data_IF_400860548356
#
_entry.id   IF_400860548356
#
_cell.length_a   1.000
_cell.length_b   1.000
_cell.length_c   1.000
_cell.angle_alpha   90.00
_cell.angle_beta   90.00
_cell.angle_gamma   90.00
#
_symmetry.space_group_name_H-M   'P 1'
#
loop_
_entity.id
_entity.type
_entity.pdbx_description
1 polymer ?
#
# COMPACT_ATOMS: atom_id res chain seq x y z
N UNK A 1 -21.93 -28.10 49.63
CA UNK A 1 -21.49 -28.40 48.59
C UNK A 1 -22.05 -27.11 47.43
N UNK A 2 -21.18 -26.48 46.87
CA UNK A 2 -19.88 -26.45 46.00
C UNK A 2 -21.32 -27.04 44.40
N UNK A 3 -21.34 -26.05 43.72
CA UNK A 3 -21.43 -25.84 42.78
C UNK A 3 -21.18 -24.24 42.24
N UNK A 4 -20.07 -23.53 42.45
CA UNK A 4 -19.53 -23.14 41.10
C UNK A 4 -19.94 -22.26 40.29
N UNK A 5 -19.93 -20.98 40.53
CA UNK A 5 -19.25 -19.51 39.81
C UNK A 5 -19.70 -20.02 38.34
N UNK A 6 -20.65 -20.25 37.29
CA UNK A 6 -21.37 -20.54 36.26
C UNK A 6 -22.33 -19.61 35.40
N UNK A 7 -21.79 -18.10 36.23
CA UNK A 7 -22.20 -16.90 34.96
C UNK A 7 -20.85 -15.74 35.12
N UNK A 8 -20.28 -16.20 34.84
CA UNK A 8 -19.21 -15.47 34.30
C UNK A 8 -18.36 -15.83 32.85
N UNK A 9 -18.52 -14.13 32.11
CA UNK A 9 -18.72 -13.97 31.22
C UNK A 9 -18.99 -14.93 29.92
N UNK A 10 -19.70 -13.85 29.55
CA UNK A 10 -20.50 -13.86 28.16
C UNK A 10 -19.41 -12.88 27.71
N UNK A 11 -18.19 -13.92 26.87
CA UNK A 11 -17.30 -12.79 25.81
C UNK A 11 -18.50 -13.02 24.78
N UNK A 12 -17.53 -11.51 24.77
CA UNK A 12 -17.71 -10.85 23.38
C UNK A 12 -17.06 -11.21 22.69
N UNK A 13 -17.67 -12.03 21.34
CA UNK A 13 -17.29 -12.47 20.07
C UNK A 13 -18.22 -12.37 18.74
N UNK A 14 -18.64 -11.23 18.18
CA UNK A 14 -19.21 -10.65 16.88
C UNK A 14 -18.70 -9.17 16.80
N UNK A 15 -17.33 -8.90 16.58
CA UNK A 15 -16.66 -7.82 16.18
C UNK A 15 -15.73 -8.46 15.11
N UNK A 16 -15.53 -9.59 14.39
CA UNK A 16 -14.92 -9.39 13.46
C UNK A 16 -15.40 -9.78 12.34
N UNK A 17 -16.30 -8.51 12.64
CA UNK A 17 -16.64 -7.91 10.48
C UNK A 17 -15.48 -8.00 9.90
N UNK A 18 -15.06 -9.00 8.77
CA UNK A 18 -13.74 -9.00 8.46
C UNK A 18 -13.10 -7.40 7.66
N UNK A 19 -11.87 -7.27 8.07
CA UNK A 19 -11.29 -5.84 6.88
C UNK A 19 -11.45 -6.70 6.17
N UNK A 20 -11.77 -7.07 4.73
CA UNK A 20 -11.64 -6.75 4.23
C UNK A 20 -11.56 -5.69 3.37
N UNK A 21 -9.89 -4.84 2.92
CA UNK A 21 -9.53 -4.06 2.47
C UNK A 21 -10.03 -3.61 1.51
N UNK A 22 -11.22 -3.32 1.38
CA UNK A 22 -12.18 -2.68 0.13
C UNK A 22 -10.63 -2.75 -0.87
N UNK A 23 -10.48 -3.66 -1.52
CA UNK A 23 -9.69 -3.50 -3.13
C UNK A 23 -10.39 -2.38 -3.86
N UNK A 24 -10.19 -0.58 -2.98
CA UNK A 24 -9.92 0.49 -3.44
C UNK A 24 -9.74 0.03 -5.28
N UNK A 25 -10.74 0.16 -6.07
CA UNK A 25 -10.33 0.43 -7.55
C UNK A 25 -9.78 1.65 -7.80
N UNK A 26 -8.44 1.91 -7.21
CA UNK A 26 -8.02 3.03 -6.88
C UNK A 26 -7.54 2.89 -8.63
N UNK A 27 -7.34 4.13 -9.22
CA UNK A 27 -7.22 4.82 -10.64
C UNK A 27 -5.88 4.05 -10.97
N UNK A 28 -5.33 3.22 -12.10
CA UNK A 28 -3.72 3.18 -12.14
C UNK A 28 -2.97 4.12 -13.13
N UNK A 29 -2.11 5.27 -12.13
CA UNK A 29 -1.66 5.89 -12.16
C UNK A 29 0.02 6.04 -12.68
N UNK A 30 0.17 6.91 -13.41
CA UNK A 30 1.54 7.17 -14.91
C UNK A 30 2.70 7.03 -13.77
N UNK A 31 3.77 6.79 -14.38
CA UNK A 31 4.87 7.20 -13.62
C UNK A 31 5.14 8.48 -13.67
N UNK A 32 4.86 9.43 -14.85
CA UNK A 32 4.93 11.06 -14.59
C UNK A 32 3.54 11.50 -13.64
N UNK A 33 2.49 10.87 -13.57
CA UNK A 33 1.30 11.39 -12.70
C UNK A 33 2.13 11.57 -10.99
N UNK A 34 3.03 10.20 -10.20
CA UNK A 34 3.55 10.19 -9.03
C UNK A 34 5.07 11.21 -9.33
N UNK A 35 5.37 11.54 -10.04
CA UNK A 35 6.44 12.73 -9.90
C UNK A 35 6.08 13.66 -9.98
N UNK A 36 4.39 14.20 -10.18
CA UNK A 36 4.30 15.73 -9.31
C UNK A 36 3.12 15.45 -8.19
N UNK A 37 3.24 14.08 -7.82
CA UNK A 37 2.31 13.75 -6.64
C UNK A 37 3.32 13.37 -5.60
N UNK A 38 3.79 13.88 -4.72
CA UNK A 38 5.16 13.14 -4.21
C UNK A 38 4.18 12.65 -2.95
N UNK A 39 3.47 13.03 -2.36
CA UNK A 39 2.45 12.68 -1.13
C UNK A 39 2.13 11.27 -1.67
N UNK A 40 1.24 10.94 -2.59
CA UNK A 40 0.67 9.84 -3.45
C UNK A 40 1.70 8.78 -3.27
N UNK A 41 2.82 9.58 -4.11
CA UNK A 41 4.06 8.40 -4.58
C UNK A 41 4.14 7.54 -3.36
N UNK A 42 4.98 8.87 -2.21
CA UNK A 42 5.48 8.26 -0.70
C UNK A 42 4.27 7.09 0.06
N UNK A 43 2.55 7.53 -0.12
CA UNK A 43 2.01 6.70 0.32
C UNK A 43 2.02 5.60 -0.42
N UNK A 44 1.98 5.65 -1.53
CA UNK A 44 1.97 4.25 -2.94
C UNK A 44 2.86 3.34 -2.00
N UNK A 45 4.17 3.85 -2.02
CA UNK A 45 5.83 3.06 -1.72
C UNK A 45 4.90 2.21 -0.88
N UNK A 46 4.72 3.04 0.81
CA UNK A 46 4.30 2.79 2.09
C UNK A 46 3.89 1.56 1.80
N UNK A 47 2.52 1.61 1.30
CA UNK A 47 1.78 0.33 1.22
C UNK A 47 1.99 -0.66 0.19
N UNK A 48 3.16 -0.42 -1.02
CA UNK A 48 3.97 -1.67 -1.76
C UNK A 48 4.32 -2.49 -0.63
N UNK A 49 5.50 -1.52 0.18
CA UNK A 49 6.30 -2.32 1.19
C UNK A 49 5.66 -2.97 2.29
N UNK A 50 4.42 -3.02 2.28
CA UNK A 50 3.86 -3.55 3.41
C UNK A 50 3.45 -4.89 3.61
N UNK A 51 3.36 -5.19 1.86
CA UNK A 51 3.62 -6.69 1.79
C UNK A 51 3.64 -6.75 0.53
N UNK A 52 5.04 -6.92 -0.33
CA UNK A 52 5.31 -7.24 -1.30
C UNK A 52 5.03 -8.36 -2.11
N UNK A 53 4.67 -9.53 -1.54
CA UNK A 53 4.23 -10.59 -1.77
C UNK A 53 2.52 -10.32 -2.61
N UNK A 54 1.80 -9.77 -2.24
CA UNK A 54 0.75 -8.91 -2.10
C UNK A 54 1.11 -7.83 -3.62
N UNK A 55 1.66 -6.98 -3.39
CA UNK A 55 1.59 -5.51 -3.89
C UNK A 55 2.97 -5.91 -5.47
N UNK A 56 3.89 -6.50 -5.44
CA UNK A 56 4.79 -6.53 -6.81
C UNK A 56 4.17 -6.60 -7.89
N UNK A 57 3.01 -7.18 -8.38
CA UNK A 57 2.97 -7.09 -9.52
C UNK A 57 1.30 -5.90 -9.75
N UNK A 58 1.14 -5.39 -9.02
CA UNK A 58 -0.04 -3.96 -8.78
C UNK A 58 0.70 -2.82 -9.85
N UNK A 59 0.08 -2.56 -10.87
CA UNK A 59 0.51 -1.15 -11.96
C UNK A 59 1.00 -0.11 -10.75
N UNK A 60 0.10 0.21 -9.71
CA UNK A 60 0.30 1.46 -8.77
C UNK A 60 1.95 1.30 -8.66
N UNK A 61 1.93 0.06 -8.22
CA UNK A 61 3.28 -0.32 -7.49
C UNK A 61 4.53 -0.46 -8.34
N UNK A 62 4.77 -0.26 -9.36
CA UNK A 62 5.27 -0.92 -10.48
C UNK A 62 5.83 0.40 -11.00
N UNK A 63 4.42 1.17 -10.80
CA UNK A 63 4.79 2.91 -11.48
C UNK A 63 5.62 4.03 -10.76
N UNK A 64 4.95 3.59 -9.43
CA UNK A 64 5.58 4.34 -7.95
C UNK A 64 7.31 3.90 -7.99
N UNK A 65 7.34 2.91 -7.87
CA UNK A 65 9.18 2.33 -7.83
C UNK A 65 9.71 2.89 -8.91
N UNK A 66 9.48 3.28 -10.19
CA UNK A 66 9.72 3.50 -11.14
C UNK A 66 10.30 4.97 -11.30
N UNK A 67 9.40 5.61 -10.36
CA UNK A 67 9.04 7.57 -10.36
C UNK A 67 10.17 7.53 -9.43
N UNK A 68 9.96 6.33 -8.10
CA UNK A 68 10.73 6.83 -7.11
C UNK A 68 12.57 6.57 -7.20
N UNK A 69 12.81 5.35 -8.36
CA UNK A 69 13.89 5.43 -9.32
C UNK A 69 14.59 6.44 -10.05
N UNK A 70 13.39 7.14 -10.54
CA UNK A 70 13.94 8.33 -11.52
C UNK A 70 13.73 9.58 -10.63
N UNK A 71 13.25 9.77 -9.77
CA UNK A 71 13.87 10.84 -8.36
C UNK A 71 14.82 10.47 -7.85
N UNK A 72 15.36 9.24 -7.66
CA UNK A 72 16.34 8.87 -7.19
C UNK A 72 18.17 9.27 -7.55
N UNK A 73 17.53 8.80 -8.96
CA UNK A 73 19.14 8.92 -10.23
C UNK A 73 19.34 10.52 -10.34
N UNK A 74 18.22 11.46 -10.27
CA UNK A 74 18.48 12.73 -10.45
C UNK A 74 17.77 12.94 -12.18
N UNK A 75 18.12 14.37 -12.38
CA UNK A 75 17.16 14.56 -13.84
C UNK A 75 18.61 13.97 -15.20
N UNK A 76 18.09 13.28 -15.65
CA UNK A 76 19.04 12.75 -16.93
C UNK A 76 19.16 13.91 -17.93
N UNK A 77 20.61 14.26 -17.87
CA UNK A 77 20.74 15.11 -18.87
C UNK A 77 20.69 14.73 -20.20
N UNK A 78 20.25 15.23 -21.36
CA UNK A 78 20.43 14.65 -22.29
C UNK A 78 21.84 14.99 -23.12
N UNK A 79 22.22 13.88 -23.47
CA UNK A 79 23.80 13.56 -24.22
C UNK A 79 23.65 14.49 -25.67
N UNK A 80 24.16 15.74 -26.07
CA UNK A 80 24.16 16.04 -27.10
C UNK A 80 25.24 15.55 -28.25
N UNK A 81 24.90 14.72 -28.99
CA UNK A 81 25.81 13.73 -30.01
C UNK A 81 25.86 14.87 -31.01
N UNK A 82 26.71 15.93 -30.77
CA UNK A 82 26.91 17.49 -31.99
C UNK A 82 28.83 16.94 -32.44
#
# INVERSE_FOLDING_TARGET
>A
MKIQYLTIIAFSSLALTACFDKASTESVHTVSWFLKHNQELDGTLQMCSNNPAKYHKQPNCINALRAANQRSAGELHPIDWH
#
